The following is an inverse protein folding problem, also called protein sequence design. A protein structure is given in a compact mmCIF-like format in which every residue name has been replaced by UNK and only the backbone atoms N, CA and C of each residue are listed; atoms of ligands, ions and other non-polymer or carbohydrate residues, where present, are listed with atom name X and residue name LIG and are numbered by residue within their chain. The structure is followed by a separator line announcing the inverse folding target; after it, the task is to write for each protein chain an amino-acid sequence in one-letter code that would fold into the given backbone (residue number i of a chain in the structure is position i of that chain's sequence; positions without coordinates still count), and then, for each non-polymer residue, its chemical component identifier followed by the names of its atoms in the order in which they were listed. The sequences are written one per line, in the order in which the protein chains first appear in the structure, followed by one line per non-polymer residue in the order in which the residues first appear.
data_IF_569711653245
#
_entry.id   IF_569711653245
#
_cell.length_a   1.000
_cell.length_b   1.000
_cell.length_c   1.000
_cell.angle_alpha   90.00
_cell.angle_beta   90.00
_cell.angle_gamma   90.00
#
_symmetry.space_group_name_H-M   'P 1'
#
loop_
_entity.id
_entity.type
_entity.pdbx_description
1 polymer ?
#
# COMPACT_ATOMS: atom_id res chain seq x y z
N UNK A 1 0.54 10.83 -10.42
CA UNK A 1 0.62 9.27 -10.64
C UNK A 1 -0.27 8.98 -12.19
N UNK A 2 0.34 7.45 -12.59
CA UNK A 2 -0.63 7.55 -14.51
C UNK A 2 -1.87 7.15 -13.96
N UNK A 3 -2.58 7.22 -15.01
CA UNK A 3 -4.11 7.40 -15.03
C UNK A 3 -4.74 6.05 -14.60
N UNK A 4 -3.71 4.77 -14.69
CA UNK A 4 -4.71 3.83 -14.02
C UNK A 4 -4.51 3.42 -12.79
N UNK A 5 -3.70 4.24 -11.75
CA UNK A 5 -4.03 3.87 -10.41
C UNK A 5 -4.77 4.91 -9.92
N UNK A 6 -5.92 3.93 -8.81
CA UNK A 6 -6.55 4.58 -8.16
C UNK A 6 -6.00 4.16 -6.48
N UNK A 7 -6.79 5.73 -5.83
CA UNK A 7 -7.17 5.48 -4.58
C UNK A 7 -8.00 4.31 -4.34
N UNK A 8 -7.93 3.66 -3.23
CA UNK A 8 -9.37 2.90 -2.30
C UNK A 8 -9.73 4.06 -1.73
N UNK A 9 -10.55 4.91 -2.07
CA UNK A 9 -11.67 5.60 -1.44
C UNK A 9 -11.28 7.17 -1.83
N UNK A 10 -11.56 8.11 -1.07
CA UNK A 10 -11.08 9.63 -1.40
C UNK A 10 -9.60 9.75 -1.03
N UNK A 11 -8.20 9.82 -2.34
CA UNK A 11 -7.17 10.43 -1.48
C UNK A 11 -6.72 11.30 -0.56
N UNK A 12 -6.22 10.94 0.69
CA UNK A 12 -5.79 11.52 1.54
C UNK A 12 -4.37 12.16 1.31
N UNK A 13 -3.97 13.54 0.57
CA UNK A 13 -2.94 14.01 -0.07
C UNK A 13 -1.48 14.27 0.78
N UNK A 14 -2.14 13.94 2.38
CA UNK A 14 -1.01 13.70 3.52
C UNK A 14 -0.38 13.12 3.44
N UNK A 15 -0.98 11.65 3.26
CA UNK A 15 -0.66 10.30 3.14
C UNK A 15 0.51 9.69 1.95
N UNK A 16 0.43 10.31 0.91
CA UNK A 16 1.68 10.07 0.14
C UNK A 16 2.18 11.41 -0.91
N UNK A 17 3.31 10.59 -1.71
CA UNK A 17 4.01 12.01 -2.34
C UNK A 17 4.99 11.18 -3.32
N UNK A 18 4.82 11.82 -4.41
CA UNK A 18 5.90 11.37 -5.44
C UNK A 18 7.14 12.44 -5.86
N UNK A 19 7.27 13.08 -4.74
CA UNK A 19 8.19 14.44 -4.75
C UNK A 19 9.06 14.47 -3.63
N UNK A 20 8.65 13.71 -2.86
CA UNK A 20 9.54 13.64 -1.24
C UNK A 20 10.62 12.76 -2.06
N UNK A 21 10.75 11.85 -2.53
CA UNK A 21 11.57 10.45 -3.41
C UNK A 21 11.59 10.53 -4.51
N UNK A 22 12.40 11.43 -5.50
CA UNK A 22 12.11 11.48 -6.83
C UNK A 22 11.93 10.27 -7.24
N UNK A 23 11.60 9.51 -8.42
CA UNK A 23 11.63 8.36 -9.00
C UNK A 23 10.78 7.18 -8.04
N UNK A 24 10.22 7.89 -6.31
CA UNK A 24 9.50 6.39 -5.93
C UNK A 24 7.96 6.80 -5.87
N UNK A 25 7.12 6.39 -5.52
CA UNK A 25 6.16 6.65 -4.66
C UNK A 25 6.19 6.33 -3.49
N UNK A 26 6.20 7.45 -2.58
CA UNK A 26 5.95 7.17 -1.12
C UNK A 26 4.60 6.97 -0.25
N UNK A 27 4.56 6.24 0.59
CA UNK A 27 3.26 6.30 1.21
C UNK A 27 3.47 6.42 2.54
N UNK A 28 2.40 6.57 2.99
CA UNK A 28 3.13 6.60 4.89
C UNK A 28 1.93 5.42 5.90
N UNK A 29 2.42 5.21 6.55
CA UNK A 29 1.98 4.23 7.33
C UNK A 29 0.75 5.01 8.57
N UNK A 30 0.10 4.02 8.79
CA UNK A 30 -0.92 5.06 10.04
C UNK A 30 -1.43 3.94 10.85
N UNK A 31 -2.44 4.05 11.71
CA UNK A 31 -2.93 3.35 13.09
C UNK A 31 -4.16 2.55 12.27
N UNK A 32 -3.75 1.66 11.66
CA UNK A 32 -4.96 1.26 10.63
C UNK A 32 -4.42 0.14 9.69
N UNK A 33 -5.62 -0.97 9.44
CA UNK A 33 -5.13 -1.85 8.07
C UNK A 33 -6.33 -1.56 6.96
N UNK A 34 -5.88 -2.70 6.30
CA UNK A 34 -6.88 -2.79 4.73
C UNK A 34 -8.24 -3.29 5.12
N UNK A 35 -8.64 -3.50 6.63
CA UNK A 35 -10.35 -3.66 7.08
C UNK A 35 -10.76 -2.46 7.12
N UNK A 36 -10.09 -1.85 7.57
CA UNK A 36 -10.29 -0.31 8.20
C UNK A 36 -10.89 1.04 6.92
N UNK A 37 -12.13 1.48 6.77
CA UNK A 37 -12.49 2.64 5.79
C UNK A 37 -11.23 3.36 5.75
N UNK A 38 -10.17 3.57 6.81
CA UNK A 38 -9.25 4.61 7.19
C UNK A 38 -8.10 4.49 6.49
N UNK A 39 -7.46 3.17 5.50
CA UNK A 39 -6.54 2.61 4.66
C UNK A 39 -6.69 3.36 3.52
N UNK A 40 -6.63 4.80 3.28
CA UNK A 40 -6.46 5.60 2.34
C UNK A 40 -5.17 5.77 1.53
N UNK A 41 -4.24 5.23 2.59
CA UNK A 41 -2.75 4.79 1.91
C UNK A 41 -2.72 3.65 0.61
N UNK A 42 -3.98 3.23 0.30
CA UNK A 42 -4.12 1.69 -0.21
C UNK A 42 -4.05 2.47 -2.30
N UNK A 43 -3.09 2.20 -2.93
CA UNK A 43 -3.38 2.27 -4.07
C UNK A 43 -2.90 1.05 -4.76
N UNK A 44 -4.34 0.95 -6.02
CA UNK A 44 -4.30 -0.06 -6.29
C UNK A 44 -4.67 0.28 -8.52
N UNK A 45 -4.22 -0.75 -9.29
CA UNK A 45 -5.15 -0.78 -10.53
C UNK A 45 -5.65 -1.44 -10.65
N UNK A 46 -6.85 -1.90 -11.35
CA UNK A 46 -7.50 -3.01 -12.00
C UNK A 46 -6.77 -3.94 -12.74
N UNK A 47 -6.73 -5.50 -12.14
CA UNK A 47 -6.89 -6.90 -12.92
C UNK A 47 -6.75 -6.69 -13.85
N UNK A 48 -6.66 -6.72 -15.25
CA UNK A 48 -7.53 -6.56 -16.60
C UNK A 48 -7.04 -7.90 -17.63
N UNK A 49 -6.38 -9.18 -16.42
CA UNK A 49 -6.54 -10.32 -17.42
C UNK A 49 -6.25 -11.51 -16.16
N UNK A 50 -6.64 -13.09 -16.31
CA UNK A 50 -7.03 -14.27 -15.39
C UNK A 50 -5.23 -14.40 -15.36
N UNK A 51 -4.49 -14.25 -16.53
CA UNK A 51 -2.99 -14.93 -15.72
C UNK A 51 -2.22 -13.76 -15.81
N UNK A 52 -1.27 -13.18 -15.17
CA UNK A 52 -0.56 -12.48 -15.19
C UNK A 52 0.59 -12.35 -13.85
N UNK A 53 1.70 -11.54 -13.83
CA UNK A 53 2.27 -11.12 -12.22
C UNK A 53 2.40 -9.77 -12.02
N UNK A 54 2.53 -9.56 -10.79
CA UNK A 54 3.03 -8.85 -9.95
C UNK A 54 3.69 -8.20 -9.03
N UNK A 55 4.56 -7.47 -9.34
CA UNK A 55 5.31 -7.17 -8.18
C UNK A 55 5.64 -5.94 -7.79
N UNK A 56 6.94 -5.48 -6.53
CA UNK A 56 6.72 -4.49 -5.88
C UNK A 56 8.58 -4.47 -6.01
N UNK A 57 9.36 -3.27 -6.44
CA UNK A 57 10.31 -2.85 -5.25
C UNK A 57 10.11 -2.13 -4.16
N UNK A 58 10.30 -2.53 -2.97
CA UNK A 58 9.99 -2.04 -1.95
C UNK A 58 11.07 -1.95 -0.59
N UNK A 59 11.30 -0.23 -0.30
CA UNK A 59 11.92 -0.04 0.43
C UNK A 59 11.29 0.84 1.53
N UNK A 60 11.24 0.07 2.61
CA UNK A 60 10.46 0.41 4.22
C UNK A 60 11.00 0.58 5.21
N UNK A 61 10.47 1.79 5.89
CA UNK A 61 11.03 2.18 7.03
C UNK A 61 10.20 2.31 8.09
N UNK A 62 9.76 1.03 8.79
CA UNK A 62 9.20 1.08 9.99
C UNK A 62 9.85 1.95 11.10
N UNK A 63 8.95 2.38 12.11
CA UNK A 63 9.09 2.95 13.39
C UNK A 63 7.95 2.36 14.45
N UNK A 64 7.50 1.70 14.23
CA UNK A 64 6.50 0.75 15.49
C UNK A 64 6.38 -0.35 15.01
N UNK A 65 6.35 -1.55 15.92
CA UNK A 65 5.84 -3.05 15.76
C UNK A 65 4.26 -2.97 15.18
N UNK A 66 4.52 -3.98 14.37
CA UNK A 66 3.30 -4.11 13.37
C UNK A 66 2.70 -3.11 12.18
N UNK A 67 3.99 -2.01 12.48
CA UNK A 67 3.91 -1.56 10.57
C UNK A 67 3.94 -2.61 9.76
N UNK A 68 3.41 -2.40 8.63
CA UNK A 68 3.73 -3.43 7.27
C UNK A 68 3.43 -2.41 6.20
N UNK A 69 4.15 -3.17 5.17
CA UNK A 69 3.94 -2.60 3.70
C UNK A 69 4.41 -3.08 2.75
N UNK A 70 3.96 -3.87 1.39
CA UNK A 70 3.41 -4.39 0.66
C UNK A 70 3.19 -4.63 -0.17
N UNK A 71 2.46 -5.42 -0.99
CA UNK A 71 1.24 -5.51 -2.37
C UNK A 71 0.26 -6.47 -1.74
N UNK A 72 -1.18 -6.08 -2.60
CA UNK A 72 -2.58 -6.14 -2.15
C UNK A 72 -2.88 -6.54 -3.19
N UNK A 73 -3.48 -7.75 -3.49
CA UNK A 73 -4.70 -8.32 -4.43
C UNK A 73 -5.96 -7.62 -3.50
N UNK A 74 -6.77 -6.64 -3.92
CA UNK A 74 -7.79 -5.95 -2.83
C UNK A 74 -9.21 -5.93 -3.64
N UNK A 75 -10.36 -6.94 -3.00
CA UNK A 75 -11.56 -6.78 -3.76
C UNK A 75 -12.27 -5.76 -2.49
N UNK A 76 -12.02 -5.50 -1.01
CA UNK A 76 -12.58 -5.01 0.01
C UNK A 76 -12.28 -4.98 1.32
N UNK A 77 -12.77 -4.43 2.25
CA UNK A 77 -12.51 -4.48 3.47
C UNK A 77 -12.42 -5.88 3.56
N UNK A 78 -13.22 -6.60 3.25
CA UNK A 78 -13.76 -7.99 4.12
C UNK A 78 -12.86 -8.33 3.38
N UNK A 79 -12.54 -8.28 2.16
CA UNK A 79 -11.59 -9.63 1.02
C UNK A 79 -10.37 -9.22 0.55
N UNK A 80 -9.09 -9.55 0.76
CA UNK A 80 -8.13 -9.11 0.20
C UNK A 80 -7.09 -10.16 0.44
N UNK A 81 -5.89 -10.12 -0.10
CA UNK A 81 -4.86 -10.96 -0.03
C UNK A 81 -3.58 -10.27 0.20
N UNK A 82 -2.43 -9.90 1.22
CA UNK A 82 -1.65 -9.37 1.17
C UNK A 82 -0.44 -9.89 1.25
N UNK A 83 1.15 -9.67 0.47
CA UNK A 83 2.08 -9.84 0.46
C UNK A 83 3.06 -9.18 1.26
N UNK A 84 3.21 -8.59 2.65
CA UNK A 84 3.80 -7.47 3.11
C UNK A 84 5.25 -8.25 3.86
N UNK A 85 6.01 -6.98 4.15
CA UNK A 85 6.95 -7.27 4.97
C UNK A 85 6.29 -6.13 6.40
N UNK A 86 6.61 -6.96 7.66
CA UNK A 86 5.83 -7.08 8.85
C UNK A 86 6.86 -5.96 9.54
N UNK A 87 6.84 -5.35 10.53
CA UNK A 87 8.18 -4.84 11.33
C UNK A 87 7.66 -5.74 12.81
N UNK A 88 8.38 -6.11 13.22
CA UNK A 88 8.20 -6.90 14.69
C UNK A 88 9.45 -7.01 15.56
N UNK A 89 9.03 -6.46 16.89
CA UNK A 89 10.49 -6.70 17.70
C UNK A 89 11.98 -6.37 17.01
N UNK A 90 11.94 -5.26 16.01
CA UNK A 90 13.72 -4.45 16.07
C UNK A 90 14.10 -5.30 14.30
N UNK A 91 12.96 -6.58 13.76
CA UNK A 91 12.83 -7.24 12.73
C UNK A 91 12.00 -6.91 11.41
N UNK A 92 12.52 -7.14 10.04
CA UNK A 92 11.52 -6.62 9.12
C UNK A 92 11.10 -8.01 8.38
#
# INVERSE_FOLDING_TARGET
LGLDWQFVRNPDHSGWSLTERPGYLRLWTGDWDLHDIRAKNTVVRREKHHLYSAGVKLDFSPSASGEQAGIVCYYSTNNYLKCCLIYEEGLK
#
